data_IF_400878910984
#
_entry.id   IF_400878910984
#
_cell.length_a   1.000
_cell.length_b   1.000
_cell.length_c   1.000
_cell.angle_alpha   90.00
_cell.angle_beta   90.00
_cell.angle_gamma   90.00
#
_symmetry.space_group_name_H-M   'P 1'
#
loop_
_entity.id
_entity.type
_entity.pdbx_description
1 polymer ?
#
# COMPACT_ATOMS: atom_id res chain seq x y z
N UNK A 1 -21.80 -149.39 94.28
CA UNK A 1 -20.48 -148.18 94.30
C UNK A 1 -20.27 -148.12 93.41
N UNK A 2 -20.32 -148.43 92.07
CA UNK A 2 -19.49 -147.95 90.58
C UNK A 2 -20.62 -147.27 90.15
N UNK A 3 -21.72 -147.38 90.02
CA UNK A 3 -22.70 -146.72 89.38
C UNK A 3 -22.94 -144.74 89.61
N UNK A 4 -22.61 -144.72 91.15
CA UNK A 4 -22.47 -143.81 91.66
C UNK A 4 -21.57 -142.76 91.35
N UNK A 5 -20.13 -143.46 91.35
CA UNK A 5 -18.94 -143.03 91.29
C UNK A 5 -19.04 -142.33 89.21
N UNK A 6 -19.58 -143.64 88.35
CA UNK A 6 -19.76 -142.96 86.98
C UNK A 6 -20.22 -141.83 87.08
N UNK A 7 -21.72 -141.37 87.74
CA UNK A 7 -22.66 -140.34 87.89
C UNK A 7 -21.81 -138.95 88.33
N UNK A 8 -21.23 -139.16 89.67
CA UNK A 8 -19.95 -138.69 89.96
C UNK A 8 -19.14 -137.52 89.18
N UNK A 9 -18.39 -138.81 88.34
CA UNK A 9 -17.63 -138.56 87.40
C UNK A 9 -18.18 -137.64 85.86
N UNK A 10 -19.21 -138.08 85.57
CA UNK A 10 -20.10 -137.31 84.46
C UNK A 10 -20.46 -136.48 84.64
N UNK A 11 -21.27 -136.10 86.15
CA UNK A 11 -21.27 -134.57 86.77
C UNK A 11 -20.26 -133.39 87.25
N UNK A 12 -19.14 -134.42 87.32
CA UNK A 12 -17.98 -133.56 87.67
C UNK A 12 -17.12 -133.06 85.76
N UNK A 13 -17.17 -133.85 85.51
CA UNK A 13 -17.41 -133.17 83.64
C UNK A 13 -17.91 -132.67 83.17
N UNK A 14 -19.42 -132.84 83.04
CA UNK A 14 -20.02 -131.34 82.88
C UNK A 14 -19.90 -130.01 83.91
N UNK A 15 -19.14 -130.24 85.01
CA UNK A 15 -19.08 -128.85 85.59
C UNK A 15 -18.44 -128.48 85.04
N UNK A 16 -17.06 -129.09 84.85
CA UNK A 16 -15.47 -128.65 84.45
C UNK A 16 -16.50 -128.62 82.91
N UNK A 17 -16.92 -128.93 81.85
CA UNK A 17 -17.39 -128.51 80.90
C UNK A 17 -18.16 -126.95 80.47
N UNK A 18 -18.89 -127.03 81.35
CA UNK A 18 -20.21 -125.87 81.84
C UNK A 18 -19.02 -124.80 82.28
N UNK A 19 -17.90 -124.71 83.11
CA UNK A 19 -17.06 -124.11 83.59
C UNK A 19 -16.30 -123.46 82.41
N UNK A 20 -15.87 -124.98 81.90
CA UNK A 20 -14.69 -123.92 80.61
C UNK A 20 -15.60 -123.42 79.50
N UNK A 21 -16.98 -123.65 79.32
CA UNK A 21 -17.87 -123.23 78.22
C UNK A 21 -18.14 -121.36 78.92
N UNK A 22 -17.86 -121.33 80.43
CA UNK A 22 -18.00 -119.88 80.70
C UNK A 22 -17.09 -119.11 80.07
N UNK A 23 -15.80 -119.20 80.96
CA UNK A 23 -14.79 -119.00 80.71
C UNK A 23 -14.43 -118.24 79.05
N UNK A 24 -14.68 -118.89 78.24
CA UNK A 24 -14.39 -118.65 76.67
C UNK A 24 -15.62 -117.92 76.45
N UNK A 25 -16.80 -117.68 76.69
CA UNK A 25 -17.89 -117.27 76.52
C UNK A 25 -17.73 -115.87 77.55
N UNK A 26 -17.09 -115.65 78.37
CA UNK A 26 -16.41 -114.36 79.18
C UNK A 26 -15.53 -114.16 78.36
N UNK A 27 -14.73 -114.92 77.90
CA UNK A 27 -13.30 -114.34 77.15
C UNK A 27 -13.81 -113.42 75.64
N UNK A 28 -14.75 -114.37 74.94
CA UNK A 28 -15.03 -113.88 73.72
C UNK A 28 -16.02 -112.60 74.08
N UNK A 29 -17.44 -112.49 75.17
CA UNK A 29 -17.64 -111.43 75.75
C UNK A 29 -16.51 -110.06 75.95
N UNK A 30 -15.73 -110.38 76.50
CA UNK A 30 -14.39 -109.31 76.80
C UNK A 30 -13.86 -108.74 75.33
N UNK A 31 -13.59 -109.72 74.65
CA UNK A 31 -13.08 -109.76 72.88
C UNK A 31 -13.97 -108.69 72.20
N UNK A 32 -15.22 -108.77 72.52
CA UNK A 32 -16.32 -108.36 71.68
C UNK A 32 -16.53 -106.78 72.36
N UNK A 33 -16.47 -107.11 73.63
CA UNK A 33 -16.53 -105.44 74.03
C UNK A 33 -15.60 -104.55 73.86
N UNK A 34 -14.40 -105.21 73.87
CA UNK A 34 -12.92 -104.00 73.40
C UNK A 34 -13.21 -103.84 72.21
N UNK A 35 -13.72 -104.81 71.26
CA UNK A 35 -13.87 -104.10 69.95
C UNK A 35 -14.96 -102.96 69.40
N UNK A 36 -15.71 -103.15 70.38
CA UNK A 36 -16.99 -102.44 70.39
C UNK A 36 -16.39 -101.14 70.74
N UNK A 37 -15.62 -101.04 71.96
CA UNK A 37 -15.21 -99.96 72.63
C UNK A 37 -13.99 -99.17 71.60
N UNK A 38 -13.11 -99.48 70.31
CA UNK A 38 -12.38 -99.49 69.80
C UNK A 38 -13.32 -98.43 68.32
N UNK A 39 -14.20 -99.80 68.18
CA UNK A 39 -15.37 -99.00 67.21
C UNK A 39 -16.17 -97.51 67.21
N UNK A 40 -16.36 -96.90 69.19
CA UNK A 40 -17.02 -96.80 69.51
C UNK A 40 -15.85 -95.38 69.06
N UNK A 41 -14.82 -95.24 69.65
CA UNK A 41 -13.98 -94.23 69.51
C UNK A 41 -13.31 -93.89 67.85
N UNK A 42 -13.48 -94.72 67.34
CA UNK A 42 -13.59 -94.05 65.94
C UNK A 42 -14.41 -93.97 65.42
N UNK A 43 -15.55 -94.13 65.65
CA UNK A 43 -16.84 -93.34 65.53
C UNK A 43 -16.55 -91.80 66.16
N UNK A 44 -16.50 -91.46 67.24
CA UNK A 44 -16.14 -90.61 67.91
C UNK A 44 -15.39 -89.74 66.81
N UNK A 45 -13.93 -90.41 66.98
CA UNK A 45 -13.20 -89.42 65.98
C UNK A 45 -13.32 -88.99 65.02
N UNK A 46 -13.95 -90.02 63.80
CA UNK A 46 -14.42 -89.17 62.61
C UNK A 46 -15.73 -88.53 62.75
N UNK A 47 -16.40 -88.41 63.78
CA UNK A 47 -17.75 -87.38 63.53
C UNK A 47 -16.70 -86.17 64.03
N UNK A 48 -15.65 -86.15 64.72
CA UNK A 48 -15.23 -85.15 65.09
C UNK A 48 -14.13 -84.33 63.52
N UNK A 49 -13.82 -85.12 62.44
CA UNK A 49 -13.20 -84.77 61.47
C UNK A 49 -14.13 -84.11 60.45
N UNK A 50 -15.52 -84.88 60.42
CA UNK A 50 -16.60 -84.35 59.87
C UNK A 50 -16.92 -83.32 59.91
N UNK A 51 -17.10 -82.83 61.33
CA UNK A 51 -17.42 -81.68 61.67
C UNK A 51 -16.45 -80.64 61.63
N UNK A 52 -15.00 -80.82 62.11
CA UNK A 52 -14.24 -79.88 60.95
C UNK A 52 -13.93 -79.79 59.65
N UNK A 53 -14.59 -80.56 59.18
CA UNK A 53 -14.14 -80.66 57.52
C UNK A 53 -15.24 -79.72 57.28
N UNK A 54 -16.74 -79.81 57.84
CA UNK A 54 -18.09 -79.15 57.53
C UNK A 54 -17.37 -77.59 57.86
N UNK A 55 -17.16 -77.47 58.94
CA UNK A 55 -16.48 -75.92 59.03
C UNK A 55 -15.68 -74.91 58.52
N UNK A 56 -14.35 -76.21 58.02
CA UNK A 56 -13.75 -76.00 56.72
C UNK A 56 -14.26 -75.63 55.34
N UNK A 57 -15.22 -76.14 55.25
CA UNK A 57 -16.03 -76.09 54.16
C UNK A 57 -16.93 -74.82 54.02
N UNK A 58 -17.80 -74.42 55.13
CA UNK A 58 -18.75 -73.36 55.23
C UNK A 58 -17.63 -72.19 55.35
N UNK A 59 -16.62 -72.32 55.96
CA UNK A 59 -15.33 -70.88 55.68
C UNK A 59 -15.11 -70.66 54.32
N UNK A 60 -14.85 -72.08 53.64
CA UNK A 60 -14.67 -71.77 52.34
C UNK A 60 -15.31 -71.35 51.63
N UNK A 61 -16.62 -71.56 50.93
CA UNK A 61 -17.69 -70.81 50.81
C UNK A 61 -17.95 -69.33 51.02
N UNK A 62 -17.83 -69.22 52.10
CA UNK A 62 -17.89 -67.99 52.76
C UNK A 62 -17.28 -67.45 51.73
N UNK A 63 -15.65 -67.37 52.11
CA UNK A 63 -14.46 -67.07 51.23
C UNK A 63 -14.79 -66.53 49.86
N UNK A 64 -15.61 -67.86 49.40
CA UNK A 64 -15.91 -67.72 47.77
C UNK A 64 -16.62 -66.73 47.45
N UNK A 65 -17.57 -66.63 48.43
CA UNK A 65 -19.16 -65.57 48.02
C UNK A 65 -18.10 -64.00 48.26
N UNK A 66 -17.37 -63.95 49.24
CA UNK A 66 -16.73 -62.74 49.02
C UNK A 66 -16.19 -62.46 47.93
N UNK A 67 -15.23 -63.18 47.53
CA UNK A 67 -14.27 -63.02 46.63
C UNK A 67 -15.25 -62.90 45.14
N UNK A 68 -16.08 -63.70 44.88
CA UNK A 68 -17.07 -63.13 43.39
C UNK A 68 -17.67 -62.15 43.89
N UNK A 69 -18.26 -61.26 44.62
CA UNK A 69 -18.69 -60.23 45.34
C UNK A 69 -17.53 -59.46 44.66
N UNK A 70 -16.34 -59.51 45.29
CA UNK A 70 -15.26 -58.39 44.96
C UNK A 70 -15.03 -58.67 43.62
N UNK A 71 -15.27 -59.16 42.90
CA UNK A 71 -14.70 -59.66 41.43
C UNK A 71 -15.50 -58.98 40.73
N UNK A 72 -17.23 -59.12 40.81
CA UNK A 72 -18.39 -58.54 40.31
C UNK A 72 -17.65 -56.91 40.28
N UNK A 73 -17.70 -56.69 41.47
CA UNK A 73 -17.60 -55.38 41.89
C UNK A 73 -15.82 -54.46 40.95
N UNK A 74 -15.12 -55.73 40.41
CA UNK A 74 -13.64 -54.91 40.07
C UNK A 74 -14.09 -55.18 38.57
N UNK A 75 -15.15 -56.34 38.22
CA UNK A 75 -15.70 -56.18 36.69
C UNK A 75 -16.55 -54.58 36.18
N UNK A 76 -17.01 -54.34 37.03
CA UNK A 76 -18.21 -53.18 36.96
C UNK A 76 -17.26 -51.79 36.92
N UNK A 77 -16.51 -51.77 38.25
CA UNK A 77 -15.18 -50.75 37.31
C UNK A 77 -14.31 -50.66 36.56
N UNK A 78 -14.11 -51.50 36.05
CA UNK A 78 -13.14 -52.04 34.64
C UNK A 78 -14.18 -51.50 33.27
N UNK A 79 -15.52 -52.15 33.63
CA UNK A 79 -16.52 -51.80 32.16
C UNK A 79 -17.06 -50.28 32.61
N UNK A 80 -17.18 -49.25 33.78
CA UNK A 80 -16.76 -48.39 33.88
C UNK A 80 -15.57 -47.25 33.29
N UNK A 81 -14.70 -47.63 33.47
CA UNK A 81 -13.31 -47.20 32.85
C UNK A 81 -12.98 -47.21 31.59
N UNK A 82 -13.65 -48.85 31.18
CA UNK A 82 -13.22 -48.28 29.30
C UNK A 82 -14.29 -47.36 28.77
N UNK A 83 -15.70 -46.88 29.48
CA UNK A 83 -16.28 -46.31 28.55
C UNK A 83 -15.99 -45.38 28.70
N UNK A 84 -15.38 -44.60 29.81
CA UNK A 84 -14.63 -43.40 30.26
C UNK A 84 -13.47 -43.57 29.14
N UNK A 85 -12.02 -44.33 29.16
CA UNK A 85 -11.67 -44.27 28.06
C UNK A 85 -11.68 -44.16 26.51
N UNK A 86 -13.55 -44.72 26.65
CA UNK A 86 -13.58 -44.44 24.60
C UNK A 86 -14.39 -43.23 24.84
N UNK A 87 -14.67 -42.46 25.70
CA UNK A 87 -14.96 -41.17 25.55
C UNK A 87 -14.03 -40.08 25.41
N UNK A 88 -12.85 -40.41 26.39
CA UNK A 88 -11.84 -39.39 26.48
C UNK A 88 -10.94 -39.74 24.66
N UNK A 89 -11.19 -41.01 24.58
CA UNK A 89 -10.41 -41.24 22.79
C UNK A 89 -11.15 -40.45 21.90
N UNK A 90 -12.81 -40.35 21.95
CA UNK A 90 -13.25 -39.64 20.89
C UNK A 90 -13.28 -38.10 20.73
N UNK A 91 -13.58 -37.85 22.52
CA UNK A 91 -12.99 -36.32 22.39
C UNK A 91 -11.55 -35.96 21.90
N UNK A 92 -10.11 -36.72 22.25
CA UNK A 92 -9.30 -36.22 21.78
C UNK A 92 -9.20 -36.53 20.33
N UNK A 93 -10.02 -36.95 19.17
CA UNK A 93 -9.70 -37.32 17.90
C UNK A 93 -10.54 -36.21 17.55
N UNK A 94 -11.75 -35.61 17.80
CA UNK A 94 -12.31 -34.80 17.49
C UNK A 94 -11.69 -33.47 17.93
N UNK A 95 -11.22 -33.02 19.08
CA UNK A 95 -10.22 -32.20 19.53
C UNK A 95 -8.97 -32.04 18.56
N UNK A 96 -8.35 -33.06 18.56
CA UNK A 96 -7.37 -32.94 17.35
C UNK A 96 -7.99 -32.57 16.27
N UNK A 97 -9.15 -33.06 14.79
CA UNK A 97 -9.23 -32.41 14.07
C UNK A 97 -9.64 -30.98 14.13
N UNK A 98 -10.35 -30.73 14.65
CA UNK A 98 -10.83 -29.27 15.40
C UNK A 98 -9.25 -28.10 15.20
N UNK A 99 -8.37 -28.63 16.08
CA UNK A 99 -7.25 -28.02 16.56
C UNK A 99 -6.44 -27.75 14.73
N UNK A 100 -6.28 -29.00 13.92
CA UNK A 100 -5.74 -28.85 12.59
C UNK A 100 -6.30 -27.94 11.94
N UNK A 101 -7.87 -27.98 11.96
CA UNK A 101 -8.47 -26.50 11.25
C UNK A 101 -8.28 -25.71 11.56
N UNK A 102 -8.20 -25.39 12.91
CA UNK A 102 -7.75 -24.04 13.22
C UNK A 102 -6.90 -23.39 12.87
N UNK A 103 -5.85 -24.50 12.70
CA UNK A 103 -3.95 -24.37 12.68
C UNK A 103 -4.13 -23.77 11.14
N UNK A 104 -4.92 -24.64 9.93
CA UNK A 104 -4.82 -24.44 8.98
C UNK A 104 -5.26 -22.97 8.06
N UNK A 105 -6.49 -22.32 9.47
CA UNK A 105 -7.21 -20.93 8.86
C UNK A 105 -6.32 -20.03 9.61
N UNK A 106 -5.61 -20.34 11.01
CA UNK A 106 -4.68 -19.12 11.12
C UNK A 106 -3.39 -19.02 10.10
N UNK A 107 -3.09 -20.07 9.21
CA UNK A 107 -1.83 -19.99 8.32
C UNK A 107 -2.12 -19.49 7.11
N UNK A 108 -3.69 -19.66 6.73
CA UNK A 108 -4.25 -19.14 5.54
C UNK A 108 -4.71 -17.51 6.17
N UNK A 109 -5.24 -17.30 6.91
CA UNK A 109 -4.95 -15.55 7.39
C UNK A 109 -3.76 -15.11 7.93
N UNK A 110 -2.88 -15.46 8.39
CA UNK A 110 -1.18 -14.77 8.33
C UNK A 110 -1.01 -14.89 6.94
N UNK A 111 -0.93 -15.57 6.07
CA UNK A 111 -0.58 -15.81 4.90
C UNK A 111 -1.16 -14.28 4.04
N UNK A 112 -2.36 -14.38 4.32
CA UNK A 112 -3.23 -13.14 3.57
C UNK A 112 -2.91 -11.77 4.39
N UNK A 113 -2.86 -11.47 5.52
CA UNK A 113 -2.17 -10.75 6.41
C UNK A 113 -0.86 -10.01 5.91
N UNK A 114 0.10 -10.91 5.72
CA UNK A 114 1.34 -10.76 5.13
C UNK A 114 1.13 -10.23 3.53
N UNK A 115 0.20 -10.71 2.72
CA UNK A 115 0.18 -10.06 1.55
C UNK A 115 -0.82 -8.25 1.15
N UNK A 116 -1.44 -8.80 2.19
CA UNK A 116 -1.64 -6.97 2.96
C UNK A 116 -0.75 -5.81 2.87
N UNK A 117 0.00 -6.62 3.74
CA UNK A 117 1.23 -5.66 4.19
C UNK A 117 1.96 -5.40 3.14
N UNK A 118 2.61 -6.13 2.12
CA UNK A 118 3.31 -6.11 1.23
C UNK A 118 2.74 -5.30 -0.01
N UNK A 119 1.17 -5.39 0.25
CA UNK A 119 0.65 -4.34 -0.57
C UNK A 119 0.60 -2.63 -0.06
N UNK A 120 0.47 -3.06 0.74
CA UNK A 120 0.37 -1.02 1.43
C UNK A 120 1.71 -1.29 1.66
N UNK A 121 2.61 -1.75 1.55
CA UNK A 121 4.22 -1.36 1.65
C UNK A 121 4.52 -0.46 0.56
N UNK A 122 3.78 -1.19 -0.98
CA UNK A 122 4.17 -0.80 -2.63
C UNK A 122 3.37 0.29 -2.84
N UNK A 123 1.71 0.31 -2.11
CA UNK A 123 1.11 1.51 -2.26
C UNK A 123 1.63 2.94 -1.16
N UNK A 124 2.46 2.51 -0.21
CA UNK A 124 2.82 3.79 0.27
C UNK A 124 4.44 4.31 -0.65
N UNK A 125 4.53 3.87 -1.06
CA UNK A 125 6.36 4.15 -1.57
C UNK A 125 5.63 4.78 -2.95
N UNK A 126 4.86 4.50 -3.84
CA UNK A 126 3.84 4.47 -5.31
C UNK A 126 3.50 6.01 -4.78
N UNK A 127 2.87 6.24 -3.16
CA UNK A 127 2.21 7.41 -2.81
C UNK A 127 3.39 8.78 -3.25
N UNK A 128 4.67 7.98 -1.87
CA UNK A 128 5.71 8.85 -1.88
C UNK A 128 6.49 9.47 -2.98
N UNK A 129 6.68 8.38 -4.04
CA UNK A 129 7.14 8.69 -5.31
C UNK A 129 6.25 9.60 -6.13
N UNK A 130 5.05 9.42 -6.05
CA UNK A 130 3.96 10.84 -6.71
C UNK A 130 3.80 11.73 -6.06
N UNK A 131 4.02 11.97 -4.39
CA UNK A 131 4.21 13.69 -3.85
C UNK A 131 4.95 14.31 -4.16
N UNK A 132 6.50 13.25 -4.18
CA UNK A 132 7.66 14.11 -4.59
C UNK A 132 7.36 14.64 -6.67
N UNK A 133 6.77 14.00 -7.42
CA UNK A 133 6.46 14.41 -8.46
C UNK A 133 5.96 15.70 -8.05
N UNK A 134 4.85 15.78 -7.21
CA UNK A 134 3.48 16.81 -7.34
C UNK A 134 4.61 18.07 -7.05
N UNK A 135 5.41 17.96 -5.93
CA UNK A 135 6.36 19.43 -5.62
C UNK A 135 7.30 19.71 -6.78
N UNK A 136 7.83 18.98 -7.59
CA UNK A 136 8.70 19.35 -8.55
C UNK A 136 7.77 19.94 -9.62
N UNK A 137 6.58 19.27 -9.97
CA UNK A 137 5.68 19.92 -10.84
C UNK A 137 4.53 20.96 -10.48
N UNK A 138 4.54 21.22 -9.36
CA UNK A 138 4.05 22.68 -8.26
C UNK A 138 5.39 23.47 -8.46
N UNK A 139 6.84 23.18 -8.34
CA UNK A 139 7.94 24.49 -8.15
C UNK A 139 7.97 24.74 -10.01
N UNK A 140 8.08 24.14 -10.66
CA UNK A 140 7.84 24.68 -12.16
C UNK A 140 6.95 25.09 -12.73
N UNK A 141 5.97 24.73 -11.97
CA UNK A 141 4.24 25.95 -11.92
C UNK A 141 4.53 27.41 -11.52
N UNK A 142 5.14 27.24 -10.45
CA UNK A 142 5.25 28.71 -9.60
C UNK A 142 6.27 29.77 -10.67
N UNK A 143 7.79 28.86 -10.85
CA UNK A 143 8.36 29.26 -11.81
C UNK A 143 8.13 30.10 -13.16
N UNK A 144 6.98 29.27 -13.84
CA UNK A 144 6.53 29.57 -14.85
C UNK A 144 5.29 30.85 -14.85
N UNK A 145 4.49 30.79 -13.71
CA UNK A 145 3.80 32.25 -13.23
C UNK A 145 4.58 33.11 -12.75
N UNK A 146 5.38 33.38 -12.35
CA UNK A 146 6.50 34.35 -12.02
C UNK A 146 7.38 34.68 -13.26
N UNK A 147 7.57 34.05 -14.52
CA UNK A 147 8.62 34.17 -15.87
C UNK A 147 6.49 34.82 -16.32
N UNK A 148 5.79 34.36 -16.87
CA UNK A 148 4.39 35.13 -17.50
C UNK A 148 4.48 36.73 -16.39
N UNK A 149 4.18 36.65 -15.68
CA UNK A 149 4.25 37.77 -14.87
C UNK A 149 5.33 38.70 -14.88
N UNK A 150 6.57 38.51 -14.87
CA UNK A 150 7.83 39.17 -15.59
C UNK A 150 6.92 39.77 -17.05
N UNK A 151 6.48 38.84 -18.03
CA UNK A 151 6.24 39.26 -19.51
C UNK A 151 5.34 39.99 -19.86
N UNK A 152 4.47 39.72 -18.44
CA UNK A 152 3.06 40.47 -19.10
C UNK A 152 3.43 42.27 -18.43
N UNK A 153 4.49 42.72 -17.75
CA UNK A 153 5.03 44.09 -16.94
C UNK A 153 5.97 44.53 -18.08
N UNK A 154 6.34 43.87 -18.85
CA UNK A 154 7.47 44.14 -20.16
C UNK A 154 6.73 44.56 -21.08
N UNK A 155 5.41 43.58 -21.85
CA UNK A 155 4.27 43.93 -22.71
C UNK A 155 4.01 45.19 -22.37
N UNK A 156 3.47 45.31 -21.31
CA UNK A 156 2.94 46.69 -20.91
C UNK A 156 4.34 48.04 -20.69
N UNK A 157 5.43 47.81 -20.87
CA UNK A 157 6.37 48.73 -20.47
C UNK A 157 6.41 48.96 -22.37
N UNK A 158 6.43 47.86 -22.86
CA UNK A 158 7.30 48.45 -24.42
C UNK A 158 5.99 48.76 -25.25
N UNK A 159 4.46 48.56 -24.61
CA UNK A 159 3.25 49.05 -25.27
C UNK A 159 3.28 50.65 -24.99
N UNK A 160 4.00 51.14 -23.42
CA UNK A 160 3.75 52.47 -23.30
C UNK A 160 4.95 52.89 -23.97
N UNK A 161 5.91 52.25 -24.31
CA UNK A 161 6.95 52.84 -24.86
C UNK A 161 6.47 53.17 -26.44
N UNK A 162 6.00 52.12 -27.01
CA UNK A 162 5.73 52.76 -28.37
C UNK A 162 4.65 53.80 -28.72
N UNK A 163 3.81 53.78 -27.87
CA UNK A 163 2.65 54.71 -27.85
C UNK A 163 3.47 56.11 -28.19
N UNK A 164 4.16 56.10 -26.68
CA UNK A 164 4.84 57.68 -26.65
C UNK A 164 5.69 57.84 -28.27
N UNK A 165 6.71 56.77 -28.94
CA UNK A 165 6.99 57.09 -30.27
C UNK A 165 6.15 57.03 -31.39
N UNK A 166 5.10 56.55 -31.46
CA UNK A 166 4.12 57.08 -32.17
C UNK A 166 3.74 58.38 -32.21
N UNK A 167 3.46 58.56 -30.69
CA UNK A 167 3.31 60.02 -30.71
C UNK A 167 4.34 61.35 -31.53
N UNK A 168 5.50 60.63 -30.98
CA UNK A 168 6.40 61.57 -31.48
C UNK A 168 6.76 61.47 -33.04
N UNK A 169 6.48 60.42 -33.68
CA UNK A 169 6.73 60.03 -35.20
C UNK A 169 5.71 61.04 -35.71
N UNK A 170 4.45 60.61 -35.31
CA UNK A 170 3.10 61.82 -35.79
C UNK A 170 3.84 63.22 -35.70
N UNK A 171 4.58 63.46 -34.84
CA UNK A 171 4.44 65.01 -34.29
C UNK A 171 6.19 65.53 -35.32
N UNK A 172 6.95 64.64 -35.79
CA UNK A 172 7.96 65.05 -36.43
C UNK A 172 7.38 64.86 -37.68
N UNK A 173 6.41 64.05 -38.15
CA UNK A 173 5.46 63.72 -39.47
C UNK A 173 4.85 65.49 -40.02
N UNK A 174 4.18 65.66 -38.80
CA UNK A 174 3.61 67.31 -38.68
C UNK A 174 4.66 68.37 -39.05
N UNK A 175 5.94 67.96 -38.37
CA UNK A 175 6.34 69.47 -39.02
C UNK A 175 7.36 69.33 -39.63
N UNK A 176 7.76 68.31 -40.70
CA UNK A 176 8.35 67.90 -41.90
C UNK A 176 6.96 68.43 -42.93
N UNK A 177 5.65 68.16 -42.97
CA UNK A 177 4.60 68.36 -43.75
C UNK A 177 4.98 70.20 -43.69
N UNK A 178 4.77 70.76 -42.38
CA UNK A 178 5.54 71.88 -42.13
C UNK A 178 6.55 72.49 -42.77
N UNK A 179 7.38 71.69 -42.84
CA UNK A 179 8.93 72.46 -43.36
C UNK A 179 8.47 72.43 -45.29
N UNK A 180 7.92 71.52 -45.25
CA UNK A 180 7.73 71.11 -46.80
C UNK A 180 6.99 72.23 -47.31
N UNK A 181 5.99 72.33 -47.28
CA UNK A 181 4.66 73.39 -47.72
C UNK A 181 5.55 75.06 -47.33
N UNK A 182 6.42 75.30 -46.22
CA UNK A 182 7.18 76.83 -46.22
C UNK A 182 8.20 76.37 -47.32
N UNK A 183 9.29 75.59 -47.44
CA UNK A 183 10.03 75.42 -48.65
C UNK A 183 9.32 75.63 -50.10
N UNK A 184 8.07 75.04 -50.34
CA UNK A 184 7.33 75.33 -51.38
C UNK A 184 6.78 76.66 -51.39
N UNK A 185 6.67 77.62 -50.32
CA UNK A 185 6.33 78.89 -50.42
C UNK A 185 7.50 79.81 -50.59
N UNK A 186 8.65 79.24 -50.56
CA UNK A 186 9.89 80.23 -50.39
C UNK A 186 10.30 79.83 -51.68
N UNK A 187 10.28 78.73 -52.06
CA UNK A 187 10.42 78.21 -53.54
C UNK A 187 9.82 79.40 -54.80
N UNK A 188 8.47 79.87 -54.82
CA UNK A 188 7.77 80.17 -54.89
C UNK A 188 7.73 81.69 -54.97
N UNK A 189 8.19 82.17 -53.81
CA UNK A 189 8.74 83.26 -53.80
C UNK A 189 9.93 83.81 -54.30
N UNK A 190 11.23 83.33 -54.51
CA UNK A 190 12.13 82.98 -55.21
C UNK A 190 12.31 83.18 -56.73
N UNK A 191 11.01 81.98 -56.96
CA UNK A 191 10.50 82.25 -58.76
C UNK A 191 10.50 83.58 -58.87
N UNK A 192 9.48 83.93 -57.98
CA UNK A 192 8.58 85.08 -58.66
C UNK A 192 9.75 86.38 -58.42
N UNK A 193 10.46 86.13 -57.35
CA UNK A 193 11.53 87.70 -57.66
C UNK A 193 12.76 87.09 -58.78
N UNK A 194 12.97 86.30 -59.13
CA UNK A 194 13.84 85.89 -60.40
C UNK A 194 13.34 86.21 -61.35
N UNK A 195 12.13 86.06 -61.48
CA UNK A 195 11.37 86.68 -62.74
C UNK A 195 10.94 87.93 -63.12
N UNK A 196 11.07 88.38 -61.56
CA UNK A 196 10.79 90.15 -61.45
C UNK A 196 12.31 90.50 -61.85
N UNK A 197 13.39 89.85 -61.59
CA UNK A 197 14.97 90.30 -61.38
C UNK A 197 14.97 90.28 -62.97
N UNK A 198 14.73 89.32 -63.77
CA UNK A 198 14.93 88.86 -65.62
C UNK A 198 14.15 90.05 -65.63
N UNK A 199 12.91 90.69 -65.82
CA UNK A 199 11.78 91.86 -66.18
C UNK A 199 13.04 93.00 -65.87
N UNK A 200 13.76 93.38 -65.04
CA UNK A 200 14.13 94.99 -64.67
C UNK A 200 15.66 94.52 -65.25
N UNK A 201 16.33 92.98 -65.63
CA UNK A 201 17.53 93.17 -66.81
C UNK A 201 17.10 93.56 -68.50
N UNK A 202 15.98 92.56 -68.50
CA UNK A 202 15.22 93.26 -70.00
C UNK A 202 15.24 94.58 -70.22
N UNK A 203 14.61 94.99 -69.29
CA UNK A 203 14.50 96.47 -68.86
C UNK A 203 15.99 97.87 -69.31
N UNK A 204 16.62 97.66 -68.24
CA UNK A 204 18.06 97.82 -68.27
C UNK A 204 18.80 97.53 -69.85
N UNK A 205 18.78 96.02 -70.17
CA UNK A 205 19.42 96.10 -72.13
C UNK A 205 18.70 96.74 -72.65
N UNK A 206 17.39 97.65 -72.54
CA UNK A 206 16.30 98.24 -73.98
C UNK A 206 16.88 99.14 -72.82
N UNK A 207 16.70 99.86 -72.47
CA UNK A 207 17.30 101.79 -71.88
C UNK A 207 19.22 101.89 -72.35
N UNK A 208 20.28 100.62 -72.18
CA UNK A 208 21.17 100.90 -72.71
C UNK A 208 20.63 100.79 -74.39
N UNK A 209 20.39 99.90 -75.17
CA UNK A 209 19.99 100.69 -76.29
C UNK A 209 19.75 101.49 -77.06
N UNK A 210 18.58 101.84 -76.11
CA UNK A 210 18.22 103.39 -76.29
C UNK A 210 19.09 104.32 -76.04
N UNK A 211 19.69 104.10 -75.30
CA UNK A 211 21.32 105.17 -74.69
C UNK A 211 22.04 105.33 -75.57
N UNK A 212 22.12 103.93 -76.57
CA UNK A 212 23.48 103.65 -77.90
C UNK A 212 22.71 104.41 -79.09
N UNK A 213 21.28 104.34 -79.59
CA UNK A 213 20.51 105.20 -80.12
C UNK A 213 20.42 106.29 -80.49
N UNK A 214 20.80 107.19 -79.02
CA UNK A 214 20.07 108.50 -78.67
C UNK A 214 21.74 108.99 -78.61
N UNK A 215 22.44 108.32 -78.39
CA UNK A 215 24.61 108.29 -78.59
C UNK A 215 24.33 108.98 -79.92
N UNK A 216 24.23 107.94 -80.47
CA UNK A 216 23.97 107.95 -82.04
C UNK A 216 23.69 109.16 -82.86
N UNK A 217 22.43 109.19 -82.58
CA UNK A 217 21.14 110.37 -83.00
C UNK A 217 22.51 111.61 -82.79
N UNK A 218 22.90 111.37 -81.62
CA UNK A 218 23.69 112.94 -81.00
C UNK A 218 24.74 113.34 -81.61
N UNK A 219 25.34 112.09 -82.22
CA UNK A 219 26.56 112.09 -82.65
C UNK A 219 26.20 112.65 -84.12
N UNK A 220 25.42 112.08 -85.26
CA UNK A 220 24.85 112.13 -86.23
C UNK A 220 24.56 113.81 -86.30
N UNK A 221 23.71 114.31 -85.30
CA UNK A 221 23.15 115.64 -85.56
C UNK A 221 24.13 116.65 -85.07
N UNK A 222 25.30 116.16 -84.04
CA UNK A 222 26.69 116.98 -84.13
C UNK A 222 27.29 117.17 -85.41
N UNK A 223 27.86 115.68 -86.11
CA UNK A 223 28.10 115.72 -87.20
C UNK A 223 27.45 116.55 -88.77
N UNK A 224 25.92 116.71 -88.82
CA UNK A 224 25.31 117.60 -89.54
C UNK A 224 25.85 119.38 -88.59
N UNK A 225 25.51 119.33 -87.27
CA UNK A 225 25.75 121.02 -87.20
C UNK A 225 27.29 121.33 -87.86
N UNK A 226 28.20 120.16 -87.23
CA UNK A 226 29.61 121.06 -87.69
C UNK A 226 29.64 120.92 -89.39
N UNK A 227 29.46 120.23 -90.12
CA UNK A 227 29.17 120.56 -91.43
C UNK A 227 28.38 121.99 -91.44
N UNK A 228 27.24 121.54 -91.45
CA UNK A 228 26.52 123.22 -91.64
C UNK A 228 27.30 124.67 -90.69
N UNK A 229 28.02 124.24 -89.78
CA UNK A 229 28.77 124.96 -89.36
C UNK A 229 29.98 125.25 -90.06
N UNK A 230 30.72 124.51 -90.48
CA UNK A 230 31.88 124.74 -91.98
C UNK A 230 31.36 125.22 -93.34
N UNK A 231 29.94 125.09 -93.64
CA UNK A 231 29.57 125.57 -94.87
C UNK A 231 29.39 127.00 -94.44
N UNK A 232 28.44 127.22 -93.44
CA UNK A 232 28.78 128.96 -92.72
C UNK A 232 29.53 129.44 -92.79
N UNK A 233 31.05 128.38 -91.88
CA UNK A 233 32.03 129.18 -91.96
C UNK A 233 33.09 129.71 -93.74
N UNK A 234 32.23 128.61 -94.60
CA UNK A 234 32.89 128.88 -96.04
C UNK A 234 31.92 130.18 -96.27
N UNK A 235 30.99 130.10 -96.27
CA UNK A 235 30.40 131.14 -96.57
C UNK A 235 30.60 132.75 -96.00
N UNK A 236 30.95 132.57 -94.71
CA UNK A 236 31.64 133.84 -94.05
C UNK A 236 32.96 134.18 -94.63
N UNK A 237 33.75 133.17 -95.05
CA UNK A 237 34.92 133.45 -95.93
C UNK A 237 34.97 133.99 -96.97
N UNK A 238 34.14 133.23 -97.96
CA UNK A 238 32.94 134.10 -98.96
C UNK A 238 32.83 135.64 -99.61
N UNK A 239 32.39 135.89 -98.55
CA UNK A 239 31.69 136.96 -97.83
C UNK A 239 32.93 137.90 -97.39
N UNK A 240 33.86 137.44 -96.75
CA UNK A 240 35.59 138.16 -96.71
C UNK A 240 36.12 138.31 -97.96
N UNK A 241 35.94 137.73 -99.09
CA UNK A 241 36.82 137.96 -99.94
C UNK A 241 35.73 138.52 -101.17
N UNK A 242 35.31 139.27 -100.77
CA UNK A 242 34.33 140.13 -101.85
C UNK A 242 34.64 142.10 -101.39
#
# INVERSE_FOLDING_TARGET
MQAVRNKMATLKAKLEEAEKAAFDAEEELKATNEKADQAEERVTELTKELNDLEDQLDASESKMTSLQEKLAEAEKLHEEHDQARRILENRGRSDGGRISRLQDELDELTNLNNKVVETFNELTQILAEADEKLDQEEERRDIADAKVKLLEVEVTQVGNTLRSMEINEGQASVRTECGDTKISEMEAKYQEMEARAAEFEEKAKRLERRQEELDEELQLEKDKFNQTKTEFDALCAHINEM
#
